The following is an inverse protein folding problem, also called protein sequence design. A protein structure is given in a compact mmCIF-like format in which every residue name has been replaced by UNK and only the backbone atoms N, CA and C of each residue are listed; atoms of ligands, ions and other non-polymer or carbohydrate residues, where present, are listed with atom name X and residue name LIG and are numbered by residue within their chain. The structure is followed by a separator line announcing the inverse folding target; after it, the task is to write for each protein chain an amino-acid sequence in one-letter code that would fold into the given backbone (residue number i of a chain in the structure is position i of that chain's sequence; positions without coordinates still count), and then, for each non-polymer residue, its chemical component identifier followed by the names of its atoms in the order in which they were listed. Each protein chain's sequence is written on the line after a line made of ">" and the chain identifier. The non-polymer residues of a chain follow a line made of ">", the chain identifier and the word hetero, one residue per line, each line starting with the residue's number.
data_IF_098658567929
#
_entry.id   IF_098658567929
#
_cell.length_a   1.000
_cell.length_b   1.000
_cell.length_c   1.000
_cell.angle_alpha   90.00
_cell.angle_beta   90.00
_cell.angle_gamma   90.00
#
_symmetry.space_group_name_H-M   'P 1'
#
loop_
_entity.id
_entity.type
_entity.pdbx_description
1 polymer ?
#
# COMPACT_ATOMS: atom_id res chain seq x y z
N UNK A 1 -1.34 1.86 -4.58
CA UNK A 1 -1.17 1.62 -3.61
C UNK A 1 -0.92 0.58 -2.62
N UNK A 2 -1.36 0.95 -1.27
CA UNK A 2 -1.09 -0.30 -0.30
C UNK A 2 -2.36 -1.11 0.38
N UNK A 3 -1.67 -2.15 0.17
CA UNK A 3 -2.95 -3.78 0.61
C UNK A 3 -2.41 -4.20 1.26
N UNK A 4 -3.38 -4.96 2.40
CA UNK A 4 -2.91 -5.98 2.91
C UNK A 4 -2.67 -7.35 1.72
N UNK A 5 -1.45 -7.73 2.16
CA UNK A 5 -1.67 -9.62 1.47
C UNK A 5 -1.38 -10.57 2.32
N UNK A 6 -1.20 -11.96 1.91
CA UNK A 6 -1.08 -12.61 2.71
C UNK A 6 -0.32 -13.84 1.96
N UNK A 7 0.36 -14.89 2.41
CA UNK A 7 0.78 -15.91 2.33
C UNK A 7 -0.02 -16.99 1.80
N UNK A 8 -0.30 -17.67 0.66
CA UNK A 8 -1.18 -18.57 0.43
C UNK A 8 -1.36 -19.56 0.55
N UNK A 9 0.23 -20.04 0.83
CA UNK A 9 0.83 -21.50 1.59
C UNK A 9 0.61 -21.59 2.96
N UNK A 10 0.73 -20.43 3.39
CA UNK A 10 0.58 -20.47 4.86
C UNK A 10 -0.83 -20.31 5.62
N UNK A 11 -1.75 -19.40 4.85
CA UNK A 11 -3.41 -18.84 5.20
C UNK A 11 -3.82 -19.75 4.36
N UNK A 12 -4.73 -20.35 4.78
CA UNK A 12 -6.22 -20.48 3.68
C UNK A 12 -6.76 -19.26 3.61
N UNK A 13 -7.29 -19.12 2.67
CA UNK A 13 -8.27 -17.95 2.08
C UNK A 13 -9.35 -18.00 3.17
N UNK A 14 -10.00 -18.87 3.95
CA UNK A 14 -11.32 -18.58 4.63
C UNK A 14 -10.75 -17.77 6.00
N UNK A 15 -8.88 -18.25 6.46
CA UNK A 15 -8.63 -17.21 7.73
C UNK A 15 -8.00 -16.37 6.92
N UNK A 16 -7.72 -15.57 6.07
CA UNK A 16 -6.86 -14.65 5.50
C UNK A 16 -8.02 -13.38 6.28
N UNK A 17 -7.43 -12.30 6.57
CA UNK A 17 -7.97 -11.15 6.76
C UNK A 17 -8.97 -10.12 5.63
N UNK A 18 -10.15 -9.35 6.04
CA UNK A 18 -10.49 -9.30 4.96
C UNK A 18 -10.88 -7.88 4.97
N UNK A 19 -10.22 -7.18 6.52
CA UNK A 19 -10.80 -5.61 6.91
C UNK A 19 -9.33 -5.37 7.72
N UNK A 20 -9.03 -4.16 7.43
CA UNK A 20 -8.31 -3.47 8.47
C UNK A 20 -8.20 -3.65 9.76
N UNK A 21 -9.01 -4.08 10.10
CA UNK A 21 -9.65 -4.16 11.62
C UNK A 21 -9.38 -5.78 11.76
N UNK A 22 -9.32 -6.39 11.08
CA UNK A 22 -9.16 -7.88 11.75
C UNK A 22 -7.37 -8.14 11.96
N UNK A 23 -6.40 -7.68 11.01
CA UNK A 23 -5.68 -7.47 11.61
C UNK A 23 -4.88 -7.15 13.15
N UNK A 24 -5.77 -6.63 14.22
CA UNK A 24 -6.16 -7.03 15.46
C UNK A 24 -6.34 -7.81 16.20
N UNK A 25 -6.93 -8.73 15.50
CA UNK A 25 -7.24 -10.26 16.22
C UNK A 25 -5.79 -10.81 16.72
N UNK A 26 -5.65 -11.43 17.65
CA UNK A 26 -4.82 -12.19 18.35
C UNK A 26 -4.56 -13.41 17.80
N UNK A 27 -5.22 -14.24 16.63
CA UNK A 27 -4.81 -15.02 15.23
C UNK A 27 -3.83 -14.68 14.67
N UNK A 28 -3.05 -13.26 14.68
CA UNK A 28 -2.18 -12.83 14.05
C UNK A 28 -0.85 -12.29 14.55
N UNK A 29 -1.02 -12.56 16.13
CA UNK A 29 -0.01 -12.34 16.66
C UNK A 29 1.26 -13.02 15.79
N UNK A 30 2.60 -12.08 15.87
CA UNK A 30 3.61 -12.57 15.50
C UNK A 30 3.68 -13.21 13.84
N UNK A 31 2.41 -12.57 12.98
CA UNK A 31 2.42 -13.33 11.99
C UNK A 31 2.37 -11.79 11.19
N UNK A 32 2.69 -10.70 11.31
CA UNK A 32 2.25 -9.41 10.60
C UNK A 32 3.47 -8.88 10.29
N UNK A 33 3.51 -8.65 9.10
CA UNK A 33 5.11 -7.59 8.59
C UNK A 33 4.80 -6.25 7.70
N UNK A 34 5.35 -5.00 8.72
CA UNK A 34 5.15 -3.44 7.43
C UNK A 34 6.36 -3.12 7.23
N UNK A 35 6.15 -2.27 6.84
CA UNK A 35 7.41 -1.14 5.94
C UNK A 35 7.62 -0.30 7.26
N UNK A 36 8.68 0.14 7.81
CA UNK A 36 9.17 1.55 8.43
C UNK A 36 8.37 2.40 8.00
N UNK A 37 7.12 3.38 8.73
CA UNK A 37 6.97 4.66 8.36
C UNK A 37 7.95 5.96 8.32
N UNK A 38 8.76 5.74 8.99
CA UNK A 38 10.16 6.83 9.07
C UNK A 38 10.86 6.63 7.72
N UNK A 39 10.80 5.66 6.98
CA UNK A 39 12.04 5.26 5.93
C UNK A 39 10.78 4.91 4.51
N UNK A 40 9.94 4.67 5.07
CA UNK A 40 8.89 4.67 3.43
C UNK A 40 8.03 6.18 3.81
N UNK A 41 7.60 6.67 2.54
CA UNK A 41 6.82 7.62 2.52
C UNK A 41 5.36 7.54 2.17
N UNK A 42 5.40 6.18 1.70
CA UNK A 42 4.02 5.41 1.04
C UNK A 42 3.70 4.59 2.84
N UNK A 43 4.31 4.19 3.58
CA UNK A 43 4.11 3.75 5.00
C UNK A 43 3.37 4.89 6.28
N UNK A 44 4.40 5.92 5.79
CA UNK A 44 4.00 7.62 6.27
C UNK A 44 2.59 7.84 6.38
N UNK A 45 2.29 7.63 4.89
CA UNK A 45 1.00 7.71 4.49
C UNK A 45 -0.25 7.26 4.80
N UNK A 46 0.08 6.08 4.87
CA UNK A 46 -0.69 5.35 5.44
C UNK A 46 -1.06 5.22 6.88
N UNK A 47 -0.17 5.51 7.74
CA UNK A 47 0.17 5.94 9.13
C UNK A 47 -0.95 7.21 9.19
N UNK A 48 -0.82 7.83 8.85
CA UNK A 48 -1.73 9.01 8.98
C UNK A 48 -2.92 9.01 8.89
N UNK A 49 -3.62 8.68 7.12
CA UNK A 49 -4.91 8.06 7.31
C UNK A 49 -5.36 7.14 7.99
N UNK A 50 -5.00 5.77 8.32
CA UNK A 50 -5.06 5.00 9.71
C UNK A 50 -5.72 6.03 10.60
N UNK A 51 -4.61 6.94 11.04
CA UNK A 51 -4.75 7.33 12.14
C UNK A 51 -5.74 8.47 12.40
N UNK A 52 -6.23 9.10 10.98
CA UNK A 52 -7.09 10.07 10.83
C UNK A 52 -8.06 9.17 10.49
N UNK A 53 -8.54 8.07 10.58
CA UNK A 53 -9.68 7.55 10.19
C UNK A 53 -11.00 7.20 11.00
N UNK A 54 -11.96 7.66 11.26
CA UNK A 54 -12.99 7.58 12.00
C UNK A 54 -13.40 5.72 12.31
N UNK A 55 -13.40 4.69 11.75
CA UNK A 55 -12.94 3.52 12.47
C UNK A 55 -11.85 2.81 12.94
N UNK A 56 -10.79 3.54 12.32
CA UNK A 56 -9.64 3.04 12.81
C UNK A 56 -8.84 3.88 14.15
N UNK A 57 -8.02 4.67 14.06
CA UNK A 57 -7.88 5.88 14.72
C UNK A 57 -6.49 5.13 15.26
N UNK A 58 -6.19 6.10 16.58
CA UNK A 58 -5.25 5.58 17.45
C UNK A 58 -5.38 4.16 18.30
N UNK A 59 -6.13 3.50 18.32
CA UNK A 59 -7.08 2.72 19.24
C UNK A 59 -6.73 1.54 18.18
N UNK A 60 -6.75 1.87 17.10
CA UNK A 60 -6.30 0.34 15.97
C UNK A 60 -4.54 0.49 16.02
N UNK A 61 -4.37 1.56 15.64
CA UNK A 61 -2.36 1.65 16.00
C UNK A 61 -2.26 1.03 17.14
N UNK A 62 -2.42 1.41 17.86
CA UNK A 62 -2.12 0.58 19.75
C UNK A 62 -2.32 -0.97 19.64
N UNK A 63 -3.69 -1.63 19.51
CA UNK A 63 -4.05 -2.97 18.64
C UNK A 63 -3.38 -3.53 17.52
N UNK A 64 -2.91 -3.04 17.01
CA UNK A 64 -2.30 -3.81 15.70
C UNK A 64 -0.60 -3.92 16.62
N UNK A 65 -0.18 -3.08 16.76
CA UNK A 65 0.95 -2.75 17.86
C UNK A 65 1.38 -4.05 18.65
N UNK A 66 -0.20 -4.19 19.75
CA UNK A 66 -0.11 -5.54 20.75
C UNK A 66 0.21 -7.03 19.62
N UNK A 67 -0.01 -7.18 18.52
CA UNK A 67 0.31 -8.30 17.78
C UNK A 67 1.63 -8.25 17.55
N UNK A 68 2.33 -7.59 17.98
CA UNK A 68 3.91 -8.05 17.44
C UNK A 68 4.78 -7.80 16.01
N UNK A 69 3.70 -6.59 15.36
CA UNK A 69 4.24 -6.69 14.16
C UNK A 69 5.54 -6.46 13.59
N UNK A 70 6.25 -7.19 12.40
CA UNK A 70 7.73 -7.03 12.38
C UNK A 70 7.30 -5.70 11.25
N UNK A 71 8.91 -5.08 11.73
CA UNK A 71 9.18 -3.80 11.08
C UNK A 71 10.29 -3.84 10.12
N UNK A 72 9.77 -3.93 8.66
CA UNK A 72 10.64 -4.38 7.74
C UNK A 72 11.28 -2.19 7.06
N UNK A 73 12.32 -2.87 6.97
CA UNK A 73 12.95 -1.45 6.32
C UNK A 73 12.63 -1.02 4.84
N UNK A 74 11.68 -1.69 4.24
CA UNK A 74 11.01 -0.97 3.23
C UNK A 74 9.56 -2.11 2.47
N UNK A 75 9.34 -1.63 2.10
CA UNK A 75 8.18 -2.13 1.20
C UNK A 75 9.05 -3.96 0.17
N UNK A 76 10.23 -3.62 -0.56
CA UNK A 76 10.60 -4.59 -0.93
C UNK A 76 10.78 -5.75 -0.42
N UNK A 77 11.79 -5.56 1.06
CA UNK A 77 11.52 -6.45 1.74
C UNK A 77 10.54 -7.07 2.66
N UNK A 78 9.47 -6.13 3.11
CA UNK A 78 7.83 -6.42 3.63
C UNK A 78 7.36 -7.59 2.89
N UNK A 79 7.22 -7.59 1.24
CA UNK A 79 6.85 -8.15 0.19
C UNK A 79 7.54 -9.12 0.32
N UNK A 80 8.75 -9.38 0.04
CA UNK A 80 9.72 -10.68 0.42
C UNK A 80 9.35 -12.16 1.29
N UNK A 81 9.07 -10.87 2.70
CA UNK A 81 8.66 -11.89 4.08
C UNK A 81 7.69 -12.54 3.96
N UNK A 82 6.60 -11.48 3.66
CA UNK A 82 5.04 -12.67 3.34
C UNK A 82 5.00 -13.21 2.02
N UNK A 83 6.00 -13.26 0.50
CA UNK A 83 5.63 -13.83 -0.08
C UNK A 83 6.94 -15.73 0.55
N UNK A 84 7.62 -15.56 1.77
CA UNK A 84 8.65 -16.23 2.06
C UNK A 84 7.82 -16.91 3.33
N UNK A 85 6.81 -16.50 3.54
CA UNK A 85 6.31 -17.17 4.79
C UNK A 85 6.69 -17.09 6.21
N UNK A 86 7.77 -15.91 6.67
CA UNK A 86 8.13 -15.87 7.90
C UNK A 86 6.89 -14.83 8.57
N UNK A 87 6.53 -14.18 7.93
CA UNK A 87 5.15 -13.56 8.80
C UNK A 87 4.24 -13.15 7.53
N UNK A 88 3.28 -14.04 7.81
CA UNK A 88 2.25 -14.41 6.68
C UNK A 88 1.73 -13.48 6.18
N UNK A 89 1.30 -12.26 6.62
CA UNK A 89 0.43 -11.40 6.68
C UNK A 89 1.09 -9.92 6.19
N UNK A 90 1.27 -9.22 5.74
CA UNK A 90 1.91 -7.60 5.18
C UNK A 90 0.77 -6.95 4.85
N UNK A 91 1.54 -5.31 5.27
CA UNK A 91 1.01 -4.56 4.31
C UNK A 91 2.02 -4.14 3.38
N UNK A 92 1.69 -4.07 1.83
CA UNK A 92 2.61 -4.36 1.24
C UNK A 92 2.08 -3.30 -0.01
N UNK A 93 3.03 -2.90 -1.29
CA UNK A 93 2.76 -2.17 -2.21
C UNK A 93 1.58 -3.17 -3.00
N UNK A 94 0.83 -2.90 -4.15
CA UNK A 94 0.33 -3.59 -4.68
C UNK A 94 0.68 -4.16 -6.04
N UNK A 95 1.50 -3.73 -6.65
CA UNK A 95 2.45 -3.74 -7.90
C UNK A 95 3.54 -4.92 -7.16
N UNK A 96 4.45 -4.78 -5.97
CA UNK A 96 5.19 -5.57 -5.44
C UNK A 96 4.55 -7.01 -5.80
N UNK A 97 3.21 -7.21 -5.08
CA UNK A 97 2.25 -8.59 -4.64
C UNK A 97 1.61 -9.12 -6.09
N UNK A 98 1.77 -8.47 -7.26
CA UNK A 98 1.23 -8.76 -8.28
C UNK A 98 2.94 -8.81 -9.30
N UNK A 99 3.76 -8.51 -8.76
CA UNK A 99 5.01 -8.91 -9.43
C UNK A 99 5.31 -10.30 -8.21
N UNK A 100 5.11 -10.46 -7.56
CA UNK A 100 5.64 -11.55 -7.03
C UNK A 100 4.93 -12.87 -7.21
N UNK A 101 3.86 -12.45 -7.28
CA UNK A 101 2.57 -13.79 -7.86
C UNK A 101 3.16 -14.03 -9.21
N UNK A 102 3.26 -13.05 -10.35
CA UNK A 102 3.32 -13.39 -11.15
C UNK A 102 4.61 -14.59 -11.79
N UNK A 103 5.68 -14.44 -10.70
CA UNK A 103 6.74 -14.60 -10.72
C UNK A 103 6.26 -16.57 -9.70
N UNK A 104 5.46 -16.51 -9.27
CA UNK A 104 4.87 -18.13 -8.87
C UNK A 104 5.11 -17.71 -7.29
N UNK A 105 5.31 -16.99 -6.79
CA UNK A 105 5.37 -16.58 -5.12
C UNK A 105 4.32 -17.41 -4.76
N UNK A 106 3.92 -17.69 -3.61
CA UNK A 106 2.24 -17.98 -2.85
C UNK A 106 1.89 -16.85 -2.30
N UNK A 107 1.70 -15.64 -3.02
CA UNK A 107 1.32 -14.25 -2.43
C UNK A 107 0.25 -13.65 -3.06
N UNK A 108 -0.75 -13.33 -2.15
CA UNK A 108 -2.61 -12.55 -2.55
C UNK A 108 -2.12 -11.30 -2.20
N UNK A 109 -2.73 -10.35 -2.98
CA UNK A 109 -3.22 -9.37 -2.44
C UNK A 109 -4.82 -9.03 -2.18
N UNK A 110 -5.28 -8.27 -1.14
CA UNK A 110 -6.28 -8.53 -0.14
C UNK A 110 -7.07 -6.80 -0.39
N UNK A 111 -8.47 -6.42 -0.63
CA UNK A 111 -8.58 -5.42 -1.06
C UNK A 111 -9.40 -5.36 0.14
N UNK A 112 -9.45 -4.26 1.35
CA UNK A 112 -10.20 -4.29 2.82
C UNK A 112 -11.59 -3.60 2.69
N UNK A 113 -12.45 -4.21 3.60
CA UNK A 113 -14.04 -3.80 3.40
C UNK A 113 -14.12 -2.28 3.92
N UNK A 114 -12.96 -1.54 4.31
CA UNK A 114 -13.37 -0.36 4.52
C UNK A 114 -12.78 0.78 3.71
N UNK A 115 -11.99 0.13 2.87
CA UNK A 115 -11.16 0.84 1.98
C UNK A 115 -9.64 0.73 2.04
N UNK A 116 -9.15 1.36 0.45
CA UNK A 116 -7.94 0.99 1.10
C UNK A 116 -7.14 2.46 0.94
N UNK A 117 -6.16 2.91 1.54
CA UNK A 117 -5.54 3.73 1.37
C UNK A 117 -4.86 3.91 0.20
N UNK A 118 -5.02 5.37 -0.75
CA UNK A 118 -4.70 5.62 -2.43
C UNK A 118 -3.89 7.10 -2.33
N UNK A 119 -2.49 5.85 -2.74
CA UNK A 119 -1.57 6.81 -2.94
C UNK A 119 -1.06 6.76 -4.47
N UNK A 120 -1.36 8.45 -4.51
CA UNK A 120 -0.51 8.60 -6.24
C UNK A 120 1.12 8.72 -6.67
N UNK A 121 1.24 8.21 -7.88
CA UNK A 121 2.62 8.40 -7.91
C UNK A 121 2.84 9.52 -8.89
N UNK A 122 2.92 10.94 -8.18
CA UNK A 122 3.03 12.20 -8.55
C UNK A 122 4.22 12.37 -9.68
N UNK A 123 3.77 13.49 -10.58
CA UNK A 123 5.12 13.80 -11.90
C UNK A 123 4.78 15.37 -12.02
N UNK A 124 5.91 15.76 -12.05
CA UNK A 124 5.81 17.19 -11.91
C UNK A 124 6.99 18.00 -12.76
N UNK A 125 7.27 19.27 -13.25
CA UNK A 125 8.12 19.85 -13.44
C UNK A 125 8.57 21.07 -12.81
N UNK A 126 10.20 20.47 -12.17
CA UNK A 126 10.89 22.03 -11.90
C UNK A 126 10.60 23.01 -12.05
N UNK A 127 9.78 24.38 -11.15
CA UNK A 127 9.48 25.61 -11.87
C UNK A 127 11.00 26.27 -12.85
N UNK A 128 11.79 26.49 -12.46
CA UNK A 128 13.46 26.82 -13.06
C UNK A 128 14.26 25.60 -13.80
N UNK A 129 13.25 24.61 -14.70
CA UNK A 129 14.15 24.07 -15.43
C UNK A 129 14.00 24.66 -16.74
N UNK A 130 15.40 24.05 -17.21
CA UNK A 130 15.63 24.85 -18.71
C UNK A 130 15.02 24.25 -19.67
N UNK A 131 14.59 22.70 -19.42
CA UNK A 131 13.99 22.02 -20.05
C UNK A 131 12.66 21.82 -20.01
N UNK A 132 11.98 22.64 -19.70
CA UNK A 132 10.03 22.54 -19.69
C UNK A 132 9.43 21.50 -20.79
N UNK A 133 9.89 22.63 -22.01
CA UNK A 133 9.23 21.52 -22.76
C UNK A 133 9.00 20.42 -23.24
N UNK A 134 10.11 19.98 -23.13
CA UNK A 134 10.82 18.62 -22.99
C UNK A 134 9.93 17.36 -21.81
N UNK A 135 10.24 18.05 -20.82
CA UNK A 135 9.33 17.76 -18.94
C UNK A 135 7.64 17.43 -19.81
N UNK A 136 7.35 18.49 -19.95
CA UNK A 136 6.39 18.56 -20.64
C UNK A 136 5.38 17.54 -21.48
N UNK A 137 6.19 17.32 -22.60
CA UNK A 137 6.15 16.01 -23.62
C UNK A 137 6.29 14.82 -22.71
N UNK A 138 7.32 14.16 -21.98
CA UNK A 138 7.27 13.49 -21.36
C UNK A 138 6.12 12.71 -20.43
N UNK A 139 5.59 14.25 -19.82
CA UNK A 139 4.25 13.99 -19.04
C UNK A 139 3.10 13.70 -20.01
N UNK A 140 2.80 14.58 -20.79
CA UNK A 140 2.04 14.48 -21.77
C UNK A 140 1.95 12.64 -22.38
N UNK A 141 3.28 12.03 -22.30
CA UNK A 141 3.46 10.45 -23.14
C UNK A 141 2.94 9.77 -21.63
N UNK A 142 3.47 9.75 -20.82
CA UNK A 142 2.99 8.91 -19.26
C UNK A 142 1.82 8.87 -19.22
N UNK A 143 1.34 10.12 -19.16
CA UNK A 143 -0.22 10.49 -19.02
C UNK A 143 -1.42 9.62 -20.53
N UNK A 144 -0.82 9.33 -21.64
CA UNK A 144 -0.86 8.82 -22.42
C UNK A 144 -2.00 7.41 -22.44
N UNK A 145 -2.94 7.03 -23.41
CA UNK A 145 -2.91 5.13 -23.31
C UNK A 145 -1.63 4.56 -23.27
N UNK A 146 -0.77 5.25 -24.04
CA UNK A 146 0.59 4.25 -24.44
C UNK A 146 1.28 3.93 -23.25
N UNK A 147 1.31 5.19 -22.58
CA UNK A 147 2.31 5.26 -21.57
C UNK A 147 1.29 4.23 -20.08
N UNK A 148 0.35 4.74 -20.22
CA UNK A 148 -0.48 3.96 -18.72
C UNK A 148 -0.52 2.52 -19.70
N UNK A 149 -0.42 2.08 -20.52
CA UNK A 149 -0.42 0.71 -20.90
C UNK A 149 0.98 -0.02 -20.31
N UNK A 150 2.02 0.65 -21.11
CA UNK A 150 3.54 0.14 -20.08
C UNK A 150 3.52 0.22 -18.61
N UNK A 151 2.95 1.44 -18.04
CA UNK A 151 2.47 0.76 -16.54
C UNK A 151 1.73 -0.36 -15.91
N UNK A 152 0.88 -0.16 -16.73
CA UNK A 152 -0.16 -2.24 -16.84
C UNK A 152 0.81 -3.11 -16.54
N UNK A 153 1.64 -3.11 -18.10
CA UNK A 153 2.33 -4.18 -18.23
C UNK A 153 3.38 -4.11 -17.25
N UNK A 154 3.80 -2.85 -16.30
CA UNK A 154 4.47 -3.39 -14.95
C UNK A 154 3.97 -3.55 -13.61
N UNK A 155 2.71 -4.57 -13.69
CA UNK A 155 1.90 -4.70 -12.58
C UNK A 155 1.38 -3.04 -11.78
N UNK A 156 1.44 -1.98 -12.66
CA UNK A 156 0.86 -0.54 -11.57
C UNK A 156 -0.62 -0.55 -11.74
N UNK A 157 -1.50 -0.26 -11.66
CA UNK A 157 -3.07 0.44 -12.34
C UNK A 157 -2.63 1.25 -12.73
N UNK A 158 -3.48 1.98 -13.65
CA UNK A 158 -3.60 3.32 -14.24
C UNK A 158 -4.01 4.09 -13.99
N UNK A 159 -4.06 5.05 -14.14
CA UNK A 159 -4.74 6.75 -14.26
C UNK A 159 -6.26 6.86 -15.11
N UNK A 160 -5.89 6.12 -16.55
CA UNK A 160 -6.69 6.20 -17.13
C UNK A 160 -7.39 4.65 -17.45
N UNK A 161 -9.08 4.70 -17.48
CA UNK A 161 -9.46 3.20 -18.03
C UNK A 161 -9.11 2.39 -19.26
N UNK A 162 -9.03 3.40 -20.39
CA UNK A 162 -8.66 2.46 -21.45
C UNK A 162 -7.04 1.82 -21.43
N UNK A 163 -6.32 2.11 -20.74
CA UNK A 163 -4.96 1.25 -20.54
C UNK A 163 -5.32 -0.39 -20.35
N UNK A 164 -6.57 -0.16 -19.27
CA UNK A 164 -7.01 -1.75 -18.96
C UNK A 164 -6.81 -2.21 -17.56
N UNK A 165 -6.40 -3.06 -17.12
CA UNK A 165 -5.74 -3.30 -15.10
C UNK A 165 -5.04 -4.38 -15.34
N UNK A 166 -3.93 -4.95 -14.68
CA UNK A 166 -2.68 -5.78 -14.68
C UNK A 166 -3.18 -6.85 -13.96
N UNK A 167 -3.54 -8.12 -14.91
CA UNK A 167 -3.52 -9.56 -14.57
C UNK A 167 -5.20 -9.48 -14.06
N UNK A 168 -5.52 -9.98 -12.92
CA UNK A 168 -6.80 -9.91 -12.19
C UNK A 168 -7.35 -8.69 -11.39
N UNK A 169 -6.20 -7.57 -11.41
CA UNK A 169 -6.75 -6.26 -10.61
C UNK A 169 -8.11 -5.89 -10.94
N UNK A 170 -8.81 -5.41 -9.80
CA UNK A 170 -10.11 -4.66 -10.39
C UNK A 170 -9.79 -3.42 -10.89
N UNK A 171 -10.80 -2.74 -11.73
CA UNK A 171 -10.13 -1.13 -12.27
C UNK A 171 -10.41 -0.26 -10.88
N UNK A 172 -9.43 0.76 -11.13
CA UNK A 172 -9.71 1.72 -9.80
C UNK A 172 -10.85 2.12 -9.64
N UNK A 173 -11.61 2.16 -10.33
CA UNK A 173 -13.46 2.81 -10.04
C UNK A 173 -13.70 2.07 -9.30
N UNK A 174 -13.42 0.52 -8.86
CA UNK A 174 -14.20 -0.46 -8.47
C UNK A 174 -13.82 -0.95 -6.85
N UNK A 175 -12.16 -0.10 -6.62
CA UNK A 175 -11.96 -0.03 -5.41
C UNK A 175 -12.48 0.63 -4.47
N UNK A 176 -12.73 0.30 -3.77
CA UNK A 176 -12.98 1.31 -2.10
C UNK A 176 -11.97 2.10 -2.09
N UNK A 177 -11.91 3.21 -1.51
CA UNK A 177 -10.73 3.78 -1.32
C UNK A 177 -10.85 4.96 -0.05
N UNK A 178 -9.75 4.74 0.74
CA UNK A 178 -10.34 5.48 2.06
C UNK A 178 -9.56 7.19 1.87
N UNK A 179 -11.07 7.90 1.61
CA UNK A 179 -10.89 9.41 1.39
C UNK A 179 -9.91 9.84 3.20
N UNK A 180 -9.04 10.80 2.45
CA UNK A 180 -7.95 11.52 3.15
C UNK A 180 -7.67 12.99 2.53
N UNK A 181 -8.17 13.77 3.31
CA UNK A 181 -7.59 15.23 3.36
C UNK A 181 -6.45 15.64 2.97
N UNK A 182 -5.74 15.94 1.99
CA UNK A 182 -4.47 16.25 1.80
C UNK A 182 -4.13 17.54 3.07
N UNK A 183 -4.84 18.31 3.41
CA UNK A 183 -3.81 18.95 4.11
C UNK A 183 -3.87 18.56 5.69
N UNK A 184 -4.64 18.08 6.20
CA UNK A 184 -4.83 17.45 7.32
C UNK A 184 -3.80 16.02 7.27
N UNK A 185 -3.30 15.18 6.08
CA UNK A 185 -2.59 14.29 5.63
C UNK A 185 -0.83 14.96 5.75
N UNK A 186 -0.83 16.24 5.34
CA UNK A 186 0.10 16.97 5.35
C UNK A 186 0.82 17.59 7.39
N UNK A 187 -0.78 18.22 8.02
CA UNK A 187 -0.56 18.88 8.70
C UNK A 187 0.00 17.59 10.23
N UNK A 188 -0.17 16.44 10.18
CA UNK A 188 -0.56 15.18 10.61
C UNK A 188 0.80 14.28 10.78
N UNK A 189 0.84 14.25 9.55
CA UNK A 189 2.35 13.28 8.92
C UNK A 189 2.95 12.72 10.27
N UNK A 190 4.15 14.10 10.66
CA UNK A 190 5.13 13.93 11.56
C UNK A 190 4.65 13.12 12.92
N UNK A 191 3.29 13.28 13.71
CA UNK A 191 2.90 13.19 14.62
C UNK A 191 2.23 11.70 14.44
N UNK A 192 1.59 11.07 13.56
CA UNK A 192 1.52 9.86 13.05
C UNK A 192 2.29 8.98 12.71
N UNK A 193 3.47 9.17 12.26
CA UNK A 193 4.49 8.55 11.83
C UNK A 193 5.28 8.09 13.42
N UNK A 194 5.34 9.07 14.47
CA UNK A 194 6.01 8.88 15.70
C UNK A 194 5.08 7.97 16.48
N UNK A 195 3.60 8.44 16.69
CA UNK A 195 2.81 7.13 17.46
C UNK A 195 2.84 6.06 16.66
N UNK A 196 2.91 5.73 15.66
CA UNK A 196 2.88 4.50 14.81
C UNK A 196 3.88 3.85 15.32
N UNK A 197 5.32 4.53 15.20
CA UNK A 197 6.74 3.66 15.58
C UNK A 197 6.45 3.66 17.08
N UNK A 198 6.19 4.27 18.29
CA UNK A 198 5.83 4.12 19.59
C UNK A 198 4.85 2.88 19.88
N UNK A 199 3.88 2.40 18.88
CA UNK A 199 2.85 1.49 19.17
C UNK A 199 3.60 0.41 19.17
N UNK A 200 4.39 0.39 17.81
CA UNK A 200 4.93 -1.21 16.76
C UNK A 200 6.47 -1.24 18.09
N UNK A 201 7.12 -0.48 18.93
CA UNK A 201 7.75 -0.67 19.83
C UNK A 201 7.67 -1.23 21.09
#
# INVERSE_FOLDING_TARGET
>A
YKRQAYNTDVIDQADAPTSWADLTDSKYMDKIVLPDPAVSGAAAYNATVWMNNDKLGEAWVTDLGANNPMIAASNGPTSQEVAGGGHPVGIVVDYLVRDLAAKGSPIKEIYATEGSPYITEPIAVFKDSANQAAAQRYINFILSEKGQKIAVEQNYLPVIESAGTPGDAPALKDIALMNADLDVLSEDRARSVEFFQNAMN
#
